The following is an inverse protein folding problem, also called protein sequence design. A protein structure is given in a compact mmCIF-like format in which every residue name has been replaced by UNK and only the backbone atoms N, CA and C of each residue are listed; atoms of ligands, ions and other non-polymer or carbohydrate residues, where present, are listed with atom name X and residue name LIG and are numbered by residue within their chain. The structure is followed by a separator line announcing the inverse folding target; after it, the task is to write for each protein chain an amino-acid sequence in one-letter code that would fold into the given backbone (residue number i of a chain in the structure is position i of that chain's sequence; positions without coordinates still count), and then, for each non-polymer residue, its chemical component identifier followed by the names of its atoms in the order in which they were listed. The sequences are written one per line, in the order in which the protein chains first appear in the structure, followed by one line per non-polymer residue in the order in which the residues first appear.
data_IF_839812408437
#
_entry.id   IF_839812408437
#
_cell.length_a   1.000
_cell.length_b   1.000
_cell.length_c   1.000
_cell.angle_alpha   90.00
_cell.angle_beta   90.00
_cell.angle_gamma   90.00
#
_symmetry.space_group_name_H-M   'P 1'
#
loop_
_entity.id
_entity.type
_entity.pdbx_description
1 polymer ?
#
# COMPACT_ATOMS: atom_id res chain seq x y z
N UNK A 1 -13.73 2.34 3.76
CA UNK A 1 -13.49 2.72 1.99
C UNK A 1 -12.24 2.00 2.02
N UNK A 2 -11.79 1.33 0.84
CA UNK A 2 -10.78 0.28 0.85
C UNK A 2 -10.03 0.87 -0.79
N UNK A 3 -9.36 1.31 -0.72
CA UNK A 3 -8.20 1.45 -2.29
C UNK A 3 -7.00 0.71 -2.01
N UNK A 4 -6.82 0.73 -3.59
CA UNK A 4 -5.62 -0.11 -3.83
C UNK A 4 -4.77 1.19 -4.27
N UNK A 5 -3.19 1.38 -3.49
CA UNK A 5 -2.09 2.55 -3.62
C UNK A 5 -1.15 1.70 -4.20
N UNK A 6 0.24 2.46 -4.67
CA UNK A 6 1.10 2.24 -5.00
C UNK A 6 1.91 2.68 -3.86
N UNK A 7 3.22 2.11 -3.44
CA UNK A 7 4.12 2.27 -2.46
C UNK A 7 5.53 2.89 -3.23
N UNK A 8 4.98 4.33 -2.77
CA UNK A 8 6.51 5.17 -3.30
C UNK A 8 7.77 5.68 -2.73
N UNK A 9 7.48 5.34 -1.43
CA UNK A 9 8.70 5.21 -0.66
C UNK A 9 8.57 4.44 0.70
N UNK A 10 9.40 4.52 1.90
CA UNK A 10 9.44 4.53 3.19
C UNK A 10 10.03 5.86 4.16
N UNK A 11 9.35 5.81 5.36
CA UNK A 11 9.82 6.57 6.33
C UNK A 11 10.87 5.98 7.63
N UNK A 12 11.99 6.67 7.66
CA UNK A 12 12.73 5.91 8.83
C UNK A 12 12.40 5.47 9.72
N UNK A 13 12.40 4.20 10.43
CA UNK A 13 11.77 3.67 11.85
C UNK A 13 11.94 4.89 13.00
N UNK A 14 11.02 4.83 13.61
CA UNK A 14 11.33 5.80 15.07
C UNK A 14 10.68 4.47 15.93
N UNK A 15 11.86 4.76 17.14
CA UNK A 15 11.60 4.25 18.75
C UNK A 15 12.34 2.97 18.48
N UNK A 16 11.68 1.70 18.63
CA UNK A 16 12.38 0.37 18.40
C UNK A 16 11.31 -0.61 17.50
N UNK A 17 10.33 0.24 16.56
CA UNK A 17 9.78 -0.04 15.43
C UNK A 17 10.94 -0.81 14.61
N UNK A 18 10.99 -2.00 14.21
CA UNK A 18 12.05 -2.41 12.94
C UNK A 18 11.70 -1.84 11.62
N UNK A 19 12.55 -1.89 10.74
CA UNK A 19 12.24 -1.72 9.37
C UNK A 19 11.55 -0.45 8.83
N UNK A 20 10.77 0.12 9.16
CA UNK A 20 10.17 1.36 8.56
C UNK A 20 9.11 1.95 9.80
N UNK A 21 8.83 3.15 9.60
CA UNK A 21 8.21 3.99 10.15
C UNK A 21 6.44 3.83 9.79
N UNK A 22 6.62 4.50 8.28
CA UNK A 22 5.37 4.78 7.43
C UNK A 22 6.01 3.96 5.78
N UNK A 23 4.70 3.40 5.70
CA UNK A 23 4.66 3.78 4.06
C UNK A 23 4.62 4.87 3.13
N UNK A 24 5.50 5.41 2.16
CA UNK A 24 4.75 6.92 1.14
C UNK A 24 3.60 6.48 0.34
N UNK A 25 2.09 6.55 0.06
CA UNK A 25 1.36 6.03 -0.99
C UNK A 25 1.21 7.56 -1.97
N UNK A 26 0.89 6.83 -3.28
CA UNK A 26 0.95 7.26 -4.53
C UNK A 26 -0.51 6.93 -5.16
N UNK A 27 -1.23 7.31 -5.69
CA UNK A 27 -2.34 7.09 -6.50
C UNK A 27 -2.23 7.75 -8.21
N UNK A 28 -1.55 7.17 -9.18
CA UNK A 28 -1.56 7.29 -10.75
C UNK A 28 -2.87 8.11 -11.02
N UNK A 29 -2.79 9.55 -11.39
CA UNK A 29 -3.62 10.34 -11.97
C UNK A 29 -3.99 10.11 -13.05
N UNK A 30 -4.88 10.41 -13.74
CA UNK A 30 -5.68 10.63 -15.69
C UNK A 30 -4.33 11.36 -16.48
N UNK A 31 -2.99 11.79 -16.00
CA UNK A 31 -1.83 11.97 -16.79
C UNK A 31 -0.98 11.07 -16.52
N UNK A 32 -1.33 10.58 -16.16
CA UNK A 32 -0.23 8.43 -15.43
C UNK A 32 0.79 9.32 -13.97
N UNK A 33 0.60 10.37 -13.73
CA UNK A 33 2.04 10.96 -12.99
C UNK A 33 1.17 10.43 -11.52
N UNK A 34 2.01 9.98 -10.61
CA UNK A 34 1.84 9.55 -9.60
C UNK A 34 1.51 10.96 -8.49
N UNK A 35 0.34 10.82 -7.57
CA UNK A 35 -0.04 12.12 -6.85
C UNK A 35 0.11 11.45 -5.51
N UNK A 36 0.82 12.09 -4.78
CA UNK A 36 1.08 11.62 -3.17
C UNK A 36 -0.40 11.50 -2.34
N UNK A 37 -0.86 10.58 -1.84
CA UNK A 37 -2.26 10.43 -0.98
C UNK A 37 -1.69 10.30 0.68
N UNK A 38 -0.78 10.24 1.10
CA UNK A 38 -0.19 10.20 1.95
C UNK A 38 0.43 9.21 3.05
N UNK A 39 0.58 8.99 4.10
CA UNK A 39 1.21 7.62 4.61
C UNK A 39 0.88 6.82 5.59
N UNK A 40 0.78 5.71 5.78
CA UNK A 40 0.05 4.20 6.40
C UNK A 40 1.07 3.53 7.20
N UNK A 41 1.26 3.82 8.54
CA UNK A 41 1.75 3.38 9.80
C UNK A 41 1.25 2.28 10.26
N UNK A 42 0.01 1.89 10.69
CA UNK A 42 -0.80 1.02 11.32
C UNK A 42 -1.40 0.29 10.60
N UNK A 43 -2.03 -1.03 10.85
CA UNK A 43 -2.69 -2.18 9.98
C UNK A 43 -1.54 -3.06 9.75
N UNK A 44 -0.52 -3.37 9.96
CA UNK A 44 0.38 -4.38 9.66
C UNK A 44 1.02 -4.89 11.04
N UNK A 45 0.80 -6.49 10.61
CA UNK A 45 1.57 -7.48 11.17
C UNK A 45 3.48 -7.61 11.45
N UNK A 46 3.69 -7.91 12.06
CA UNK A 46 5.30 -8.34 11.79
C UNK A 46 5.55 -9.07 10.93
N UNK A 47 5.11 -10.18 10.36
CA UNK A 47 5.05 -10.79 8.86
C UNK A 47 4.87 -10.51 8.10
N UNK A 48 4.18 -9.43 8.01
CA UNK A 48 3.84 -8.58 7.01
C UNK A 48 4.80 -7.17 6.94
N UNK A 49 5.39 -6.59 7.89
CA UNK A 49 6.31 -5.82 8.23
C UNK A 49 7.72 -6.52 7.26
N UNK A 50 8.27 -7.20 7.57
CA UNK A 50 9.06 -7.87 7.26
C UNK A 50 9.06 -8.50 5.75
N UNK A 51 7.85 -9.10 5.26
CA UNK A 51 7.36 -8.84 3.51
C UNK A 51 7.92 -7.52 2.66
N UNK A 52 6.94 -6.83 3.29
CA UNK A 52 6.91 -5.12 2.89
C UNK A 52 8.71 -5.03 2.51
N UNK A 53 9.49 -4.95 3.69
CA UNK A 53 10.57 -4.47 3.73
C UNK A 53 11.38 -5.08 3.06
N UNK A 54 11.80 -6.26 2.21
CA UNK A 54 11.96 -7.34 1.56
C UNK A 54 11.69 -6.81 0.19
N UNK A 55 10.60 -6.33 0.02
CA UNK A 55 10.62 -5.85 -1.47
C UNK A 55 10.84 -4.21 -1.74
N UNK A 56 10.91 -4.05 -0.81
CA UNK A 56 11.10 -2.10 -0.82
C UNK A 56 12.78 -2.18 -0.95
N UNK A 57 13.37 -3.00 -0.50
CA UNK A 57 14.96 -3.08 -0.61
C UNK A 57 15.24 -3.60 -2.36
N UNK A 58 14.14 -3.90 -2.63
CA UNK A 58 14.83 -4.55 -4.00
C UNK A 58 14.21 -3.34 -5.34
N UNK A 59 13.20 -2.66 -4.64
CA UNK A 59 12.48 -1.68 -5.46
C UNK A 59 13.03 -0.03 -5.08
N UNK A 60 14.75 -0.43 -4.20
CA UNK A 60 14.81 1.25 -3.79
C UNK A 60 15.38 2.52 -5.44
N UNK A 61 14.82 3.73 -5.07
CA UNK A 61 15.08 4.22 -6.33
C UNK A 61 15.97 5.55 -5.81
N UNK A 62 16.69 6.24 -5.96
CA UNK A 62 17.90 7.41 -5.20
C UNK A 62 16.89 8.85 -5.59
N UNK A 63 16.03 8.44 -6.37
CA UNK A 63 14.91 9.71 -6.95
C UNK A 63 13.51 9.32 -6.65
N UNK A 64 12.58 10.91 -6.01
CA UNK A 64 11.25 10.50 -5.56
C UNK A 64 10.80 10.11 -7.02
N UNK A 65 9.28 9.05 -7.18
CA UNK A 65 8.87 8.74 -8.15
C UNK A 65 7.34 10.21 -8.34
N UNK A 66 7.54 11.21 -7.53
CA UNK A 66 6.48 11.80 -7.28
C UNK A 66 7.16 13.51 -8.06
N UNK A 67 5.90 13.54 -9.28
CA UNK A 67 6.46 15.01 -9.52
C UNK A 67 6.72 16.02 -8.91
N UNK A 68 5.76 16.43 -7.45
CA UNK A 68 6.11 16.77 -6.69
C UNK A 68 6.70 16.47 -5.03
N UNK A 69 7.87 16.55 -4.69
CA UNK A 69 8.47 15.93 -3.43
C UNK A 69 7.50 16.03 -2.07
N UNK A 70 6.92 14.97 -1.34
CA UNK A 70 6.14 15.37 -0.36
C UNK A 70 6.87 15.74 0.94
N UNK A 71 6.42 16.88 1.89
CA UNK A 71 7.16 17.05 2.91
C UNK A 71 6.93 15.65 4.08
N UNK A 72 8.26 15.17 4.55
CA UNK A 72 8.30 14.24 5.39
C UNK A 72 8.31 14.54 6.92
N UNK A 73 7.93 14.46 7.93
CA UNK A 73 8.45 14.53 9.08
C UNK A 73 9.80 13.69 9.59
N UNK A 74 10.15 12.37 9.04
CA UNK A 74 11.31 11.84 9.02
C UNK A 74 11.84 11.95 7.61
N UNK A 75 12.88 11.46 7.74
CA UNK A 75 13.69 10.98 6.58
C UNK A 75 12.88 9.76 5.36
N UNK A 76 12.57 10.51 4.25
CA UNK A 76 12.19 9.38 3.03
C UNK A 76 12.86 8.80 2.56
N UNK A 77 12.85 7.13 2.40
CA UNK A 77 13.74 7.08 1.35
C UNK A 77 12.72 6.41 -0.02
N UNK A 78 13.07 6.00 -1.43
CA UNK A 78 12.46 6.42 -2.66
C UNK A 78 12.75 4.95 -2.76
N UNK A 79 11.20 4.51 -3.74
CA UNK A 79 11.11 3.11 -4.60
C UNK A 79 10.31 3.32 -5.57
N UNK A 80 10.85 2.72 -6.67
CA UNK A 80 10.13 2.61 -7.91
C UNK A 80 8.50 1.92 -7.58
N UNK A 81 7.61 2.62 -8.08
CA UNK A 81 6.19 2.64 -8.00
C UNK A 81 5.52 1.23 -8.02
N UNK A 82 6.40 0.14 -8.08
CA UNK A 82 5.75 -1.34 -8.54
C UNK A 82 5.07 -1.96 -7.73
N UNK A 83 5.11 -2.03 -5.76
CA UNK A 83 4.34 -2.59 -5.39
C UNK A 83 3.19 -1.55 -5.48
N UNK A 84 2.06 -2.79 -4.93
CA UNK A 84 0.40 -2.29 -4.95
C UNK A 84 0.10 -2.93 -3.41
N UNK A 85 -0.60 -2.20 -2.59
CA UNK A 85 -0.96 -1.95 -1.17
C UNK A 85 -2.82 -1.97 -1.26
N UNK A 86 -3.41 -2.45 -0.58
CA UNK A 86 -4.93 -2.24 -0.02
C UNK A 86 -4.84 -1.52 1.31
N UNK A 87 -5.23 -0.50 1.10
CA UNK A 87 -5.54 0.63 2.16
C UNK A 87 -7.19 0.63 2.47
N UNK A 88 -7.32 0.78 3.86
CA UNK A 88 -8.11 1.13 4.23
C UNK A 88 -8.59 2.75 5.14
N UNK A 89 -9.39 3.49 4.57
CA UNK A 89 -9.68 4.75 5.28
C UNK A 89 -10.79 5.05 5.28
N UNK A 90 -10.62 6.09 6.04
CA UNK A 90 -12.28 7.11 6.62
C UNK A 90 -12.63 7.97 5.72
N UNK A 91 -11.89 8.18 4.77
CA UNK A 91 -12.16 9.32 3.39
C UNK A 91 -11.25 10.41 3.12
N UNK A 92 -11.85 11.25 2.09
CA UNK A 92 -10.38 12.04 1.37
C UNK A 92 -10.51 13.18 2.23
N UNK A 93 -9.21 13.63 2.50
CA UNK A 93 -9.38 15.18 2.83
C UNK A 93 -9.81 16.26 1.06
N UNK A 94 -9.67 17.55 1.72
CA UNK A 94 -9.98 18.39 0.45
C UNK A 94 -8.67 18.72 -0.45
N UNK A 95 -7.55 18.20 0.29
CA UNK A 95 -5.70 18.48 -0.51
C UNK A 95 -6.20 16.97 -1.23
N UNK A 96 -6.85 15.93 -1.06
CA UNK A 96 -7.35 14.62 -1.91
C UNK A 96 -5.68 13.48 -1.08
N UNK A 97 -5.88 13.72 -0.02
CA UNK A 97 -5.20 12.81 0.99
C UNK A 97 -5.83 11.50 1.78
N UNK A 98 -5.50 10.50 1.96
CA UNK A 98 -6.34 9.34 2.33
C UNK A 98 -6.62 9.94 4.33
N UNK A 99 -7.73 10.19 4.68
CA UNK A 99 -8.01 10.53 6.11
C UNK A 99 -7.60 9.16 6.94
N UNK A 100 -7.18 9.35 8.12
CA UNK A 100 -6.95 7.55 8.96
C UNK A 100 -6.79 6.31 7.99
N UNK A 101 -5.20 6.44 7.12
CA UNK A 101 -5.31 5.36 6.36
C UNK A 101 -4.70 4.03 7.63
N UNK A 102 -5.49 2.57 7.00
CA UNK A 102 -4.76 1.38 7.73
C UNK A 102 -4.53 0.31 6.54
N UNK A 103 -3.18 -0.04 6.59
CA UNK A 103 -2.71 -0.99 5.96
C UNK A 103 -3.72 -2.17 5.86
N UNK A 104 -4.26 -3.00 5.17
CA UNK A 104 -4.91 -4.04 4.90
C UNK A 104 -3.86 -5.14 4.39
N UNK A 105 -3.23 -5.22 3.84
CA UNK A 105 -2.36 -6.02 2.32
C UNK A 105 -1.67 -5.77 1.32
N UNK A 106 -0.64 -6.91 0.99
CA UNK A 106 -0.55 -6.37 -0.81
C UNK A 106 -1.72 -6.74 -1.34
N UNK A 107 -1.80 -6.05 -2.62
CA UNK A 107 -2.76 -6.44 -3.73
C UNK A 107 -2.74 -7.98 -4.40
N UNK A 108 -1.30 -8.70 -4.33
CA UNK A 108 -1.61 -9.63 -4.96
C UNK A 108 -2.15 -10.80 -4.18
N UNK A 109 -1.92 -10.48 -2.67
CA UNK A 109 -2.24 -11.49 -1.99
C UNK A 109 -3.88 -11.25 -1.88
N UNK A 110 -4.45 -10.22 -1.95
CA UNK A 110 -6.27 -9.55 -1.72
C UNK A 110 -6.64 -10.13 -3.06
N UNK A 111 -5.72 -9.95 -4.76
CA UNK A 111 -6.21 -10.94 -5.73
C UNK A 111 -6.26 -12.44 -5.39
N UNK A 112 -5.23 -12.91 -4.90
CA UNK A 112 -4.98 -14.65 -4.56
C UNK A 112 -6.54 -15.12 -3.52
N UNK A 113 -6.74 -14.12 -2.71
CA UNK A 113 -7.77 -14.48 -1.79
C UNK A 113 -9.08 -14.27 -2.72
N UNK A 114 -9.36 -13.28 -3.57
CA UNK A 114 -10.78 -13.54 -4.33
C UNK A 114 -10.93 -14.62 -5.34
N UNK A 115 -9.79 -14.79 -5.85
CA UNK A 115 -9.54 -16.54 -6.91
C UNK A 115 -9.94 -17.22 -6.44
N UNK A 116 -9.23 -17.36 -5.16
CA UNK A 116 -9.51 -18.55 -3.96
C UNK A 116 -10.98 -18.28 -3.41
N UNK A 117 -12.30 -17.40 -3.05
CA UNK A 117 -13.58 -17.05 -2.99
C UNK A 117 -14.05 -17.55 -4.15
N UNK A 118 -13.63 -17.10 -4.91
CA UNK A 118 -14.65 -17.04 -6.57
C UNK A 118 -14.64 -18.72 -6.86
N UNK A 119 -13.25 -19.46 -6.73
CA UNK A 119 -13.45 -20.75 -7.19
C UNK A 119 -14.18 -21.70 -5.90
N UNK A 120 -14.14 -21.34 -4.63
CA UNK A 120 -15.21 -22.36 -3.61
C UNK A 120 -16.44 -21.57 -3.95
N UNK A 121 -16.79 -20.59 -4.58
CA UNK A 121 -18.21 -20.11 -4.56
C UNK A 121 -18.86 -20.80 -5.42
N UNK A 122 -18.41 -20.66 -6.98
CA UNK A 122 -18.40 -21.73 -8.24
C UNK A 122 -18.66 -23.46 -7.73
N UNK A 123 -17.90 -23.88 -6.84
CA UNK A 123 -17.63 -25.66 -6.69
C UNK A 123 -19.27 -25.14 -5.80
N UNK A 124 -19.55 -24.72 -4.89
CA UNK A 124 -20.72 -24.81 -4.05
C UNK A 124 -21.92 -24.57 -4.60
N UNK A 125 -22.09 -23.31 -5.55
CA UNK A 125 -23.13 -23.20 -6.63
C UNK A 125 -23.72 -24.96 -7.41
N UNK A 126 -22.24 -25.08 -8.11
CA UNK A 126 -22.37 -26.87 -8.51
C UNK A 126 -23.02 -27.61 -7.62
N UNK A 127 -23.08 -28.04 -6.36
CA UNK A 127 -23.33 -28.88 -5.64
C UNK A 127 -25.05 -28.42 -5.42
N UNK A 128 -25.72 -27.42 -5.57
CA UNK A 128 -27.09 -27.19 -5.12
C UNK A 128 -27.93 -27.63 -6.22
N UNK A 129 -27.36 -27.81 -7.47
CA UNK A 129 -28.84 -27.79 -8.89
C UNK A 129 -28.77 -29.66 -9.31
N UNK A 130 -28.11 -30.31 -8.17
CA UNK A 130 -28.73 -31.88 -8.34
C UNK A 130 -30.13 -32.39 -7.40
#
# INVERSE_FOLDING_TARGET
MTHTCFVCGWSEPRGSRPFFAALLLGIPDEQVELRYVGRVASGFTDAQLGLVWKQLHALKSRTSPFAVVPETNERAHWVKPKLAVRVQFSGWTKDGRLRRPVFEGLEIDARRERAHKERSAIAADATRRD
#
